data_IF_242353706327
#
_entry.id   IF_242353706327
#
_cell.length_a   1.000
_cell.length_b   1.000
_cell.length_c   1.000
_cell.angle_alpha   90.00
_cell.angle_beta   90.00
_cell.angle_gamma   90.00
#
_symmetry.space_group_name_H-M   'P 1'
#
loop_
_entity.id
_entity.type
_entity.pdbx_description
1 polymer ?
#
# COMPACT_ATOMS: atom_id res chain seq x y z
N UNK A 1 12.54 0.31 14.82
CA UNK A 1 13.10 1.20 14.06
C UNK A 1 14.37 2.08 14.57
N UNK A 2 14.30 2.53 15.77
CA UNK A 2 15.56 3.22 16.77
C UNK A 2 16.78 1.98 16.21
N UNK A 3 16.65 0.96 16.44
CA UNK A 3 18.00 0.28 16.14
C UNK A 3 18.54 0.33 14.69
N UNK A 4 17.97 0.44 14.26
CA UNK A 4 17.76 0.97 12.72
C UNK A 4 18.94 2.29 12.51
N UNK A 5 17.80 3.36 13.03
CA UNK A 5 18.15 4.61 13.41
C UNK A 5 19.74 4.90 13.36
N UNK A 6 19.87 4.57 14.74
CA UNK A 6 21.01 4.62 15.35
C UNK A 6 22.73 3.80 14.58
N UNK A 7 22.39 3.09 13.38
CA UNK A 7 22.94 2.47 12.42
C UNK A 7 22.89 3.46 11.15
N UNK A 8 22.26 4.54 10.96
CA UNK A 8 22.04 5.33 10.18
C UNK A 8 21.31 4.53 8.55
N UNK A 9 20.37 4.01 8.86
CA UNK A 9 19.43 3.32 8.13
C UNK A 9 17.99 3.48 8.39
N UNK A 10 17.26 3.57 7.32
CA UNK A 10 15.86 3.52 6.91
C UNK A 10 15.21 2.90 7.38
N UNK A 11 13.54 3.15 7.82
CA UNK A 11 12.84 1.51 7.76
C UNK A 11 11.76 1.96 7.33
N UNK A 12 11.73 1.12 6.36
CA UNK A 12 9.78 0.96 5.82
C UNK A 12 9.00 -0.03 6.15
N UNK A 13 7.77 0.35 6.90
CA UNK A 13 7.22 0.14 7.42
C UNK A 13 5.96 -0.65 6.77
N UNK A 14 5.34 -2.16 7.03
CA UNK A 14 4.67 -2.81 6.32
C UNK A 14 3.08 -2.48 6.50
N UNK A 15 1.89 -2.64 5.99
CA UNK A 15 0.99 -2.81 6.07
C UNK A 15 -0.24 -3.06 5.08
N UNK A 16 -1.38 -3.89 5.14
CA UNK A 16 -2.06 -4.03 3.91
C UNK A 16 -3.03 -3.58 3.67
N UNK A 17 -3.48 -2.44 2.65
CA UNK A 17 -4.13 -1.02 2.64
C UNK A 17 -5.46 -1.89 2.02
N UNK A 18 -5.28 -2.61 0.89
CA UNK A 18 -6.53 -3.03 0.22
C UNK A 18 -7.46 -4.32 0.58
N UNK A 19 -6.47 -5.55 1.45
CA UNK A 19 -7.05 -6.03 2.85
C UNK A 19 -7.33 -6.09 4.44
N UNK A 20 -8.22 -6.42 4.69
CA UNK A 20 -8.12 -6.95 6.15
C UNK A 20 -6.89 -7.85 6.79
N UNK A 21 -5.92 -7.83 7.41
CA UNK A 21 -5.65 -8.85 8.62
C UNK A 21 -6.00 -9.36 9.16
N UNK A 22 -7.12 -10.35 8.86
CA UNK A 22 -7.99 -10.88 9.78
C UNK A 22 -7.95 -11.47 11.36
N UNK A 23 -6.13 -12.25 10.52
CA UNK A 23 -5.53 -13.64 11.74
C UNK A 23 -4.53 -12.93 12.23
N UNK A 24 -4.28 -11.97 12.05
CA UNK A 24 -3.02 -11.06 12.54
C UNK A 24 -3.64 -10.66 14.22
N UNK A 25 -2.58 -10.15 14.77
CA UNK A 25 -2.34 -9.29 15.92
C UNK A 25 -2.50 -7.88 15.82
N UNK A 26 -3.24 -7.55 15.23
CA UNK A 26 -3.40 -5.86 14.49
C UNK A 26 -4.68 -5.41 14.71
N UNK A 27 -3.97 -4.32 16.26
CA UNK A 27 -4.66 -3.67 17.21
C UNK A 27 -5.90 -2.82 16.90
N UNK A 28 -6.27 -2.67 15.23
CA UNK A 28 -6.92 -2.23 14.23
C UNK A 28 -7.90 -2.86 13.53
N UNK A 29 -8.18 -4.51 14.11
CA UNK A 29 -9.06 -5.23 13.33
C UNK A 29 -10.50 -4.64 13.47
N UNK A 30 -10.41 -4.78 14.73
CA UNK A 30 -12.26 -3.98 15.73
C UNK A 30 -12.74 -2.84 15.27
N UNK A 31 -11.94 -2.31 14.74
CA UNK A 31 -12.36 -0.72 14.25
C UNK A 31 -12.66 -1.12 12.24
N UNK A 32 -12.19 -1.68 11.35
CA UNK A 32 -12.22 -2.06 10.28
C UNK A 32 -13.92 -3.21 10.33
N UNK A 33 -13.86 -3.81 11.32
CA UNK A 33 -15.17 -4.38 11.39
C UNK A 33 -16.65 -3.77 11.56
N UNK A 34 -15.98 -2.78 12.53
CA UNK A 34 -17.31 -1.55 13.32
C UNK A 34 -17.46 -0.81 11.79
N UNK A 35 -16.43 0.06 11.03
CA UNK A 35 -16.59 0.29 10.17
C UNK A 35 -17.77 0.07 8.91
N UNK A 36 -17.35 -1.57 8.84
CA UNK A 36 -18.16 -2.37 7.75
C UNK A 36 -17.67 -2.00 6.67
N UNK A 37 -16.58 -2.03 6.01
CA UNK A 37 -15.70 -2.26 4.83
C UNK A 37 -15.24 -3.05 4.47
N UNK A 38 -15.63 -3.84 4.81
CA UNK A 38 -15.37 -5.37 4.02
C UNK A 38 -15.81 -5.79 3.43
N UNK A 39 -15.39 -6.53 1.88
CA UNK A 39 -16.43 -7.29 1.01
C UNK A 39 -16.39 -8.63 1.88
N UNK A 40 -17.18 -9.13 2.31
CA UNK A 40 -17.62 -10.59 2.53
C UNK A 40 -17.34 -11.25 1.17
N UNK A 41 -16.91 -12.73 1.56
CA UNK A 41 -16.93 -13.55 0.04
C UNK A 41 -15.19 -12.99 -0.53
N UNK A 42 -14.18 -12.25 -0.67
CA UNK A 42 -13.57 -11.78 -0.97
C UNK A 42 -12.34 -12.47 -0.48
N UNK A 43 -12.11 -13.66 0.08
CA UNK A 43 -11.40 -13.97 0.97
C UNK A 43 -10.14 -14.43 0.15
N UNK A 44 -8.49 -14.36 0.49
CA UNK A 44 -7.85 -13.60 -0.54
C UNK A 44 -6.90 -15.55 -0.34
N UNK A 45 -7.40 -16.30 0.32
CA UNK A 45 -6.88 -17.81 0.87
C UNK A 45 -6.27 -17.88 2.10
N UNK A 46 -6.45 -16.95 2.99
CA UNK A 46 -5.21 -17.05 4.03
C UNK A 46 -6.44 -16.16 5.66
N UNK A 47 -7.61 -16.15 4.97
CA UNK A 47 -8.72 -15.37 6.51
C UNK A 47 -9.00 -14.04 5.64
N UNK A 48 -8.38 -13.21 4.80
CA UNK A 48 -8.18 -11.66 4.70
C UNK A 48 -9.55 -11.61 3.69
N UNK A 49 -10.31 -10.94 3.56
CA UNK A 49 -11.20 -9.92 2.88
C UNK A 49 -10.43 -9.05 2.18
N UNK A 50 -10.97 -8.43 0.78
CA UNK A 50 -11.00 -7.10 0.64
C UNK A 50 -11.35 -6.10 1.24
N UNK A 51 -11.30 -5.07 0.88
CA UNK A 51 -11.66 -3.68 1.80
C UNK A 51 -12.88 -2.93 0.72
N UNK A 52 -13.60 -2.41 0.68
CA UNK A 52 -14.19 -1.35 -0.09
C UNK A 52 -13.51 -0.34 -0.37
N UNK A 53 -12.51 -0.43 -1.27
CA UNK A 53 -11.46 1.22 -1.45
C UNK A 53 -12.09 2.24 -1.82
N UNK A 54 -13.61 1.94 -2.54
CA UNK A 54 -14.48 3.09 -3.23
C UNK A 54 -15.46 3.97 -2.18
N UNK A 55 -15.42 3.67 -0.93
CA UNK A 55 -15.54 4.27 0.33
C UNK A 55 -14.43 4.88 1.31
N UNK A 56 -14.22 5.65 0.46
CA UNK A 56 -12.90 6.40 0.92
C UNK A 56 -13.25 7.33 2.38
N UNK A 57 -14.11 7.62 2.47
CA UNK A 57 -15.12 8.12 3.84
C UNK A 57 -14.52 7.73 4.73
N UNK A 58 -14.89 6.06 4.66
CA UNK A 58 -14.57 5.03 5.84
C UNK A 58 -13.13 4.69 6.21
N UNK A 59 -12.47 4.23 4.79
CA UNK A 59 -11.52 3.90 4.78
C UNK A 59 -10.33 4.59 5.56
N UNK A 60 -10.25 6.22 4.76
CA UNK A 60 -9.59 6.97 4.56
C UNK A 60 -9.11 7.06 6.37
N UNK A 61 -9.99 6.98 7.31
CA UNK A 61 -9.23 7.37 8.34
C UNK A 61 -9.18 6.23 9.04
N UNK A 62 -9.17 4.73 8.62
CA UNK A 62 -8.50 3.92 9.02
C UNK A 62 -7.30 3.83 8.35
N UNK A 63 -6.93 3.88 7.81
CA UNK A 63 -5.60 3.71 7.11
C UNK A 63 -5.23 5.07 7.68
N UNK A 64 -5.10 6.24 7.91
CA UNK A 64 -4.83 7.36 8.01
C UNK A 64 -3.82 7.18 9.78
N UNK A 65 -5.04 6.33 10.33
CA UNK A 65 -4.42 6.36 11.97
C UNK A 65 -3.46 5.11 11.72
N UNK A 66 -3.03 4.13 10.72
CA UNK A 66 -2.19 3.05 10.48
C UNK A 66 -0.66 4.57 10.01
N UNK A 67 -0.72 5.47 9.02
CA UNK A 67 0.44 6.21 9.05
C UNK A 67 0.71 7.00 10.22
N UNK A 68 -0.25 7.40 11.43
CA UNK A 68 -0.14 8.11 12.08
C UNK A 68 1.13 7.08 13.71
N UNK A 69 0.78 5.89 13.23
CA UNK A 69 1.14 4.66 14.32
C UNK A 69 2.47 4.80 13.59
N UNK A 70 2.83 4.62 12.38
CA UNK A 70 4.14 4.53 11.64
C UNK A 70 5.30 5.60 12.24
N UNK A 71 4.08 6.77 11.58
CA UNK A 71 5.08 7.77 12.24
C UNK A 71 5.67 7.98 13.61
N UNK A 72 4.75 7.56 14.19
CA UNK A 72 5.10 7.34 16.06
C UNK A 72 5.77 6.10 16.50
N UNK A 73 5.79 5.68 15.71
CA UNK A 73 7.15 4.19 15.43
C UNK A 73 8.56 4.48 15.15
N UNK A 74 8.52 5.75 14.55
CA UNK A 74 9.81 6.47 13.71
C UNK A 74 9.88 5.97 12.23
N UNK A 75 8.70 5.09 11.57
CA UNK A 75 9.18 4.98 10.61
C UNK A 75 9.25 6.14 9.49
N UNK A 76 10.51 5.92 8.46
CA UNK A 76 10.62 7.00 7.46
C UNK A 76 10.02 6.97 6.26
N UNK A 77 9.47 5.66 5.92
CA UNK A 77 8.51 5.50 4.98
C UNK A 77 7.02 4.19 5.01
N UNK A 78 6.32 3.88 4.66
CA UNK A 78 5.80 3.28 4.62
C UNK A 78 5.19 1.83 2.99
N UNK A 79 5.03 0.66 2.95
CA UNK A 79 4.49 -0.22 1.72
C UNK A 79 3.25 0.15 2.21
N UNK A 80 2.36 0.47 1.43
CA UNK A 80 0.83 -0.30 1.61
C UNK A 80 0.75 -1.25 0.44
N UNK A 81 0.30 -2.25 1.03
CA UNK A 81 0.02 -3.41 0.03
C UNK A 81 -1.36 -3.62 -0.43
N UNK A 82 -1.67 -4.40 -1.30
CA UNK A 82 -2.81 -4.94 -2.17
C UNK A 82 -3.31 -3.23 -3.00
N UNK A 83 -2.54 -1.90 -3.36
CA UNK A 83 -2.86 -1.46 -3.63
C UNK A 83 -3.96 -1.92 -5.24
N UNK A 84 -3.73 -2.90 -5.95
CA UNK A 84 -4.07 -3.40 -7.13
C UNK A 84 -5.26 -4.54 -7.13
N UNK A 85 -6.02 -3.74 -6.15
CA UNK A 85 -7.33 -5.05 -6.16
C UNK A 85 -8.07 -4.97 -6.84
N UNK A 86 -7.98 -4.68 -8.25
CA UNK A 86 -8.77 -5.05 -9.61
C UNK A 86 -8.11 -6.53 -9.93
N UNK A 87 -6.70 -6.55 -9.57
CA UNK A 87 -6.46 -8.06 -9.85
C UNK A 87 -6.85 -8.93 -9.03
N UNK A 88 -7.42 -8.30 -7.91
CA UNK A 88 -8.06 -9.43 -6.45
C UNK A 88 -9.10 -10.05 -7.15
N UNK A 89 -10.21 -9.35 -7.45
CA UNK A 89 -11.90 -8.68 -7.64
C UNK A 89 -12.07 -8.51 -8.77
N UNK A 90 -12.83 -9.15 -9.65
CA UNK A 90 -13.59 -8.48 -10.60
C UNK A 90 -14.50 -7.32 -10.56
N UNK A 91 -14.91 -7.42 -9.35
CA UNK A 91 -15.92 -6.20 -8.83
C UNK A 91 -14.93 -4.78 -8.70
N UNK A 92 -13.90 -4.65 -8.71
CA UNK A 92 -12.97 -3.42 -9.12
C UNK A 92 -12.07 -3.06 -10.05
N UNK A 93 -12.36 -1.74 -10.85
CA UNK A 93 -12.15 -1.70 -12.20
C UNK A 93 -10.14 -1.38 -12.13
N UNK A 94 -9.92 -1.13 -12.89
CA UNK A 94 -8.25 -0.41 -12.98
C UNK A 94 -8.53 0.67 -12.23
N UNK A 95 -9.61 1.60 -12.83
CA UNK A 95 -9.62 2.82 -12.15
C UNK A 95 -9.64 3.11 -10.67
N UNK A 96 -10.37 1.95 -10.30
CA UNK A 96 -10.39 2.05 -8.74
C UNK A 96 -9.43 1.47 -7.88
N UNK A 97 -8.51 1.19 -8.42
CA UNK A 97 -7.04 0.54 -7.94
C UNK A 97 -6.08 2.33 -8.02
N UNK A 98 -6.50 2.50 -9.21
CA UNK A 98 -5.76 4.11 -9.08
C UNK A 98 -6.28 4.89 -8.51
N UNK A 99 -7.10 5.19 -8.42
CA UNK A 99 -7.58 6.20 -7.48
C UNK A 99 -7.53 5.73 -5.76
N UNK A 100 -7.50 4.65 -5.56
CA UNK A 100 -7.22 4.19 -4.34
C UNK A 100 -5.73 4.25 -3.90
N UNK A 101 -4.88 3.47 -4.79
CA UNK A 101 -2.88 4.30 -4.75
C UNK A 101 -2.96 5.59 -4.29
N UNK A 102 -3.96 6.43 -5.35
CA UNK A 102 -3.38 7.92 -5.64
C UNK A 102 -3.92 8.33 -4.19
N UNK A 103 -5.17 8.10 -3.52
CA UNK A 103 -5.41 9.17 -2.09
C UNK A 103 -4.95 8.04 -1.24
N UNK A 104 -4.52 6.81 -1.16
CA UNK A 104 -3.13 6.14 -0.28
C UNK A 104 -2.20 7.24 -0.08
N UNK A 105 -1.48 7.62 -1.39
CA UNK A 105 -0.50 8.31 -1.36
C UNK A 105 -0.48 9.77 -0.56
N UNK A 106 -1.20 10.55 -1.25
CA UNK A 106 -1.73 11.80 -0.37
C UNK A 106 -2.34 11.83 0.85
N UNK A 107 -2.64 10.29 1.25
CA UNK A 107 -3.22 10.40 3.32
C UNK A 107 -1.49 10.58 3.67
N UNK A 108 -0.87 9.61 2.95
CA UNK A 108 0.75 9.40 3.61
C UNK A 108 1.32 10.78 3.56
N UNK A 109 1.20 11.48 2.74
CA UNK A 109 1.64 12.92 2.62
C UNK A 109 1.31 13.98 3.59
N UNK A 110 0.19 13.76 3.94
CA UNK A 110 -0.60 14.75 4.97
C UNK A 110 -0.17 14.17 6.01
N UNK A 111 0.02 13.17 6.05
CA UNK A 111 0.51 12.64 7.77
C UNK A 111 2.04 12.95 8.03
N UNK A 112 2.59 13.71 6.89
CA UNK A 112 4.04 14.05 6.84
C UNK A 112 4.68 12.68 6.56
N UNK A 113 4.94 11.42 6.20
CA UNK A 113 5.68 10.12 5.55
C UNK A 113 5.27 9.64 4.36
N UNK A 114 6.45 9.27 4.23
CA UNK A 114 7.03 8.76 2.60
C UNK A 114 5.98 7.68 2.27
N UNK A 115 5.18 7.33 1.22
CA UNK A 115 4.61 6.04 0.47
C UNK A 115 5.14 5.63 -0.23
N UNK A 116 5.21 4.00 -0.64
CA UNK A 116 5.86 3.48 -1.86
C UNK A 116 4.61 2.86 -2.96
N UNK A 117 5.05 3.05 -3.58
CA UNK A 117 3.86 2.05 -4.73
C UNK A 117 4.35 0.72 -4.56
N UNK A 118 3.54 0.13 -4.14
CA UNK A 118 3.71 -1.72 -4.12
C UNK A 118 3.29 -2.33 -5.20
N UNK A 119 3.65 -2.60 -6.05
CA UNK A 119 3.03 -3.22 -7.48
C UNK A 119 2.99 -2.18 -8.53
N UNK A 120 1.35 -2.65 -9.02
CA UNK A 120 0.38 -1.84 -10.39
C UNK A 120 1.71 -1.62 -11.00
N UNK A 121 2.15 -2.55 -12.12
CA UNK A 121 3.02 -2.38 -13.34
C UNK A 121 2.24 -1.38 -14.04
N UNK A 122 0.29 -1.67 -14.37
CA UNK A 122 0.00 -0.84 -15.43
C UNK A 122 -0.23 0.35 -15.21
N UNK A 123 -0.13 0.74 -14.33
CA UNK A 123 -0.55 2.24 -13.24
C UNK A 123 0.51 3.13 -12.82
N UNK A 124 1.87 2.10 -13.14
CA UNK A 124 3.11 2.32 -12.79
C UNK A 124 3.62 3.86 -13.20
N UNK A 125 3.20 4.11 -14.15
CA UNK A 125 3.79 5.85 -15.34
C UNK A 125 2.82 6.64 -14.76
N UNK A 126 1.34 6.61 -14.33
CA UNK A 126 0.27 7.21 -14.24
C UNK A 126 0.04 7.66 -12.42
N UNK A 127 0.84 6.78 -11.82
CA UNK A 127 1.02 7.01 -10.04
C UNK A 127 2.42 7.63 -9.81
N UNK A 128 3.24 7.51 -10.37
CA UNK A 128 4.34 7.60 -10.27
C UNK A 128 4.85 9.18 -10.32
N UNK A 129 4.03 9.86 -10.27
CA UNK A 129 4.19 11.38 -9.30
C UNK A 129 4.02 11.11 -7.96
N UNK A 130 2.60 10.69 -7.48
CA UNK A 130 2.72 10.44 -6.30
C UNK A 130 3.21 9.78 -5.29
N UNK A 131 3.73 9.15 -5.48
CA UNK A 131 4.55 8.00 -4.41
C UNK A 131 6.28 8.78 -4.79
N UNK A 132 6.84 8.14 -3.32
CA UNK A 132 8.33 9.18 -2.99
C UNK A 132 9.09 7.63 -4.25
N UNK A 133 8.99 6.14 -4.17
CA UNK A 133 9.66 5.33 -4.42
C UNK A 133 8.42 4.19 -5.07
N UNK A 134 8.85 3.28 -5.19
CA UNK A 134 7.86 1.55 -5.48
C UNK A 134 8.85 0.96 -5.18
N UNK A 135 7.70 -0.47 -4.28
CA UNK A 135 8.41 -1.80 -4.39
C UNK A 135 7.38 -3.06 -5.15
N UNK A 136 8.49 -3.31 -5.44
CA UNK A 136 8.05 -4.64 -6.94
C UNK A 136 8.40 -6.01 -6.41
N UNK A 137 7.46 -6.74 -6.67
CA UNK A 137 8.03 -8.22 -6.57
C UNK A 137 7.85 -9.21 -8.19
N UNK A 138 8.65 -9.84 -7.95
CA UNK A 138 8.76 -10.72 -9.11
C UNK A 138 8.49 -9.99 -10.91
N UNK A 139 9.09 -8.95 -10.84
CA UNK A 139 8.99 -8.06 -11.97
C UNK A 139 9.88 -8.67 -13.30
N UNK A 140 10.68 -9.41 -12.92
CA UNK A 140 11.57 -10.25 -14.43
C UNK A 140 10.49 -11.08 -14.61
N UNK A 141 10.04 -12.06 -13.82
CA UNK A 141 9.51 -12.95 -14.19
C UNK A 141 8.10 -12.95 -15.15
N UNK A 142 7.23 -11.77 -14.87
CA UNK A 142 6.32 -11.42 -15.53
C UNK A 142 6.49 -10.13 -16.41
N UNK A 143 7.76 -10.06 -16.94
CA UNK A 143 8.07 -9.00 -17.72
C UNK A 143 8.11 -7.75 -17.46
N UNK A 144 7.99 -7.44 -16.29
CA UNK A 144 7.12 -6.23 -15.75
C UNK A 144 7.95 -4.91 -15.07
N UNK A 145 9.21 -5.51 -15.23
CA UNK A 145 10.07 -4.11 -14.61
C UNK A 145 10.39 -3.11 -15.57
N UNK A 146 9.85 -2.80 -16.63
CA UNK A 146 10.13 -1.90 -17.69
C UNK A 146 8.53 -1.45 -17.13
N UNK A 147 7.39 -1.18 -16.56
CA UNK A 147 6.81 -0.65 -16.30
C UNK A 147 6.89 0.62 -15.29
N UNK A 148 8.03 0.35 -14.28
CA UNK A 148 8.65 1.08 -13.15
C UNK A 148 10.00 2.15 -13.71
N UNK A 149 10.77 2.21 -14.92
CA UNK A 149 11.18 2.82 -15.73
C UNK A 149 11.06 4.21 -15.43
N UNK A 150 9.59 5.14 -15.34
CA UNK A 150 9.47 6.13 -14.85
C UNK A 150 9.42 6.99 -13.34
N UNK A 151 10.00 5.67 -12.41
CA UNK A 151 10.87 5.84 -10.81
C UNK A 151 11.80 6.32 -10.98
N UNK A 152 12.86 5.89 -12.11
CA UNK A 152 14.25 5.75 -11.95
C UNK A 152 14.68 7.01 -12.97
N UNK A 153 13.77 7.77 -14.25
CA UNK A 153 13.64 8.66 -14.42
C UNK A 153 13.29 9.84 -14.17
N UNK A 154 12.81 9.55 -13.26
CA UNK A 154 12.38 11.12 -11.93
C UNK A 154 13.22 10.63 -10.40
N UNK A 155 14.35 10.27 -10.83
CA UNK A 155 15.29 10.30 -9.70
C UNK A 155 14.66 9.12 -8.25
N UNK A 156 13.65 8.24 -8.45
CA UNK A 156 12.85 7.46 -7.54
C UNK A 156 13.25 6.56 -7.44
N UNK A 157 13.85 5.62 -6.16
CA UNK A 157 14.07 4.34 -6.36
C UNK A 157 13.01 3.85 -6.73
N UNK A 158 13.48 2.12 -6.88
CA UNK A 158 12.45 1.06 -7.35
C UNK A 158 13.54 -0.45 -6.39
N UNK A 159 12.90 -0.56 -5.42
CA UNK A 159 12.81 -1.74 -4.37
C UNK A 159 12.35 -2.51 -5.19
N UNK A 160 13.23 -3.82 -5.57
CA UNK A 160 12.62 -4.86 -6.30
C UNK A 160 13.06 -5.99 -5.47
N UNK A 161 11.95 -6.78 -5.05
CA UNK A 161 12.26 -8.38 -4.39
C UNK A 161 11.60 -9.35 -5.56
N UNK A 162 12.71 -10.28 -6.26
CA UNK A 162 12.87 -11.42 -6.76
C UNK A 162 12.59 -12.83 -5.83
N UNK A 163 11.66 -13.31 -6.07
CA UNK A 163 11.44 -14.96 -5.18
C UNK A 163 12.15 -15.78 -6.18
#
# INVERSE_FOLDING_TARGET
>A
VPILHKRGQKAVCYFSGGTTEYNSSRPDIKDYKKAGIEIKGTNDGWGNYLLDVRNKKKLQPLIRKRFQRAVKYGCDAVEVDVLDVHNHSNKFSKQDSFNFAKWVAETGHEENISVSLKNLPSLAKNLQPYFDFATVESCADYNECTYFKEFTKNKKAVFIVQY
#
